data_IF_257766371252
#
_entry.id   IF_257766371252
#
_cell.length_a   1.000
_cell.length_b   1.000
_cell.length_c   1.000
_cell.angle_alpha   90.00
_cell.angle_beta   90.00
_cell.angle_gamma   90.00
#
_symmetry.space_group_name_H-M   'P 1'
#
loop_
_entity.id
_entity.type
_entity.pdbx_description
1 polymer ?
#
# COMPACT_ATOMS: atom_id res chain seq x y z
N UNK A 1 40.81 -1.16 6.37
CA UNK A 1 40.14 -0.15 7.92
C UNK A 1 38.53 0.29 6.80
N UNK A 2 38.23 -0.44 6.69
CA UNK A 2 37.06 0.66 6.44
C UNK A 2 36.27 1.74 7.33
N UNK A 3 36.61 2.82 7.25
CA UNK A 3 35.69 4.08 8.01
C UNK A 3 34.26 3.70 7.61
N UNK A 4 33.76 3.64 8.46
CA UNK A 4 32.51 3.29 8.04
C UNK A 4 32.01 4.84 8.95
N UNK A 5 32.12 5.90 7.35
CA UNK A 5 31.65 6.95 7.48
C UNK A 5 30.06 6.93 7.42
N UNK A 6 29.36 6.50 8.68
CA UNK A 6 27.83 6.14 8.57
C UNK A 6 27.20 7.09 7.89
N UNK A 7 26.11 6.49 6.65
CA UNK A 7 25.33 7.53 6.12
C UNK A 7 24.34 8.61 7.16
N UNK A 8 24.21 10.13 6.68
CA UNK A 8 23.56 10.78 7.93
C UNK A 8 22.14 10.58 7.78
N UNK A 9 21.63 9.55 7.80
CA UNK A 9 19.87 8.73 8.26
C UNK A 9 20.34 8.61 9.32
N UNK A 10 21.06 7.92 10.29
CA UNK A 10 21.16 7.80 11.12
C UNK A 10 20.44 8.19 12.57
N UNK A 11 20.30 9.96 12.42
CA UNK A 11 20.51 10.72 13.82
C UNK A 11 19.38 11.15 14.07
N UNK A 12 17.60 10.83 13.47
CA UNK A 12 16.37 10.66 13.96
C UNK A 12 16.22 9.52 14.62
N UNK A 13 16.43 9.12 16.05
CA UNK A 13 15.71 8.11 16.80
C UNK A 13 14.22 7.97 16.98
N UNK A 14 13.49 6.86 17.51
CA UNK A 14 12.01 6.60 17.87
C UNK A 14 11.71 7.48 19.49
N UNK A 15 11.18 7.93 19.92
CA UNK A 15 10.63 8.10 21.17
C UNK A 15 11.49 7.17 22.00
N UNK A 16 10.99 7.16 23.36
CA UNK A 16 11.64 6.02 24.27
C UNK A 16 10.92 4.82 24.48
N UNK A 17 11.23 4.13 24.81
CA UNK A 17 10.40 2.80 24.93
C UNK A 17 9.37 2.97 25.79
N UNK A 18 9.26 3.60 26.41
CA UNK A 18 7.75 3.75 27.20
C UNK A 18 6.90 5.10 27.01
N UNK A 19 7.36 5.49 26.43
CA UNK A 19 6.50 6.67 25.31
C UNK A 19 5.81 5.78 24.18
N UNK A 20 6.67 4.84 23.61
CA UNK A 20 5.97 4.24 22.37
C UNK A 20 5.12 3.11 22.81
N UNK A 21 5.08 2.69 23.80
CA UNK A 21 4.60 1.84 24.67
C UNK A 21 3.00 2.67 24.80
N UNK A 22 3.26 3.37 25.64
CA UNK A 22 2.10 4.52 26.01
C UNK A 22 1.18 4.75 24.67
N UNK A 23 1.81 5.58 23.91
CA UNK A 23 1.25 5.78 22.21
C UNK A 23 0.61 4.23 21.63
N UNK A 24 1.10 2.91 21.81
CA UNK A 24 0.76 1.48 20.74
C UNK A 24 -0.22 1.21 22.00
N UNK A 25 -0.44 1.40 23.08
CA UNK A 25 -1.44 0.91 24.44
C UNK A 25 -2.73 2.00 23.55
N UNK A 26 -2.29 2.96 23.81
CA UNK A 26 -3.46 4.01 23.65
C UNK A 26 -4.46 3.60 21.94
N UNK A 27 -3.38 3.66 21.19
CA UNK A 27 -3.85 3.12 19.28
C UNK A 27 -4.49 1.30 20.08
N UNK A 28 -4.40 0.74 20.92
CA UNK A 28 -4.85 -0.75 20.58
C UNK A 28 -6.08 -0.42 21.48
N UNK A 29 -6.31 0.48 22.44
CA UNK A 29 -7.47 -0.12 23.36
C UNK A 29 -8.36 1.14 22.23
N UNK A 30 -8.24 2.02 21.67
CA UNK A 30 -9.11 2.82 20.80
C UNK A 30 -9.46 1.69 19.83
N UNK A 31 -8.33 0.70 18.95
CA UNK A 31 -8.77 -0.19 17.92
C UNK A 31 -9.84 -1.60 18.47
N UNK A 32 -9.71 -1.75 19.93
CA UNK A 32 -10.26 -2.68 21.17
C UNK A 32 -11.73 -2.02 20.78
N UNK A 33 -11.96 -0.88 21.75
CA UNK A 33 -13.16 -0.34 21.51
C UNK A 33 -14.02 -0.06 19.98
N UNK A 34 -13.49 0.06 18.93
CA UNK A 34 -14.37 -0.39 17.93
C UNK A 34 -14.33 -1.42 17.40
N UNK A 35 -14.18 -2.65 17.95
CA UNK A 35 -14.17 -3.59 17.72
C UNK A 35 -13.20 -4.19 16.70
N UNK A 36 -11.93 -4.10 16.68
CA UNK A 36 -11.05 -3.67 15.69
C UNK A 36 -9.49 -5.06 16.28
N UNK A 37 -10.57 -6.23 16.93
CA UNK A 37 -9.53 -7.20 17.84
C UNK A 37 -8.29 -7.20 17.10
N UNK A 38 -8.70 -7.63 15.81
CA UNK A 38 -7.26 -8.36 14.12
C UNK A 38 -6.60 -7.13 14.33
N UNK A 39 -7.05 -5.51 14.28
CA UNK A 39 -6.28 -4.91 14.24
C UNK A 39 -5.48 -4.42 15.09
N UNK A 40 -5.94 -4.35 16.48
CA UNK A 40 -5.58 -4.09 17.70
C UNK A 40 -4.22 -5.17 17.79
N UNK A 41 -4.47 -6.38 17.63
CA UNK A 41 -3.29 -7.11 17.59
C UNK A 41 -2.10 -7.27 16.94
N UNK A 42 -2.54 -6.59 16.05
CA UNK A 42 -1.51 -6.13 14.40
C UNK A 42 -0.87 -4.93 14.94
N UNK A 43 -1.13 -4.04 15.72
CA UNK A 43 -0.94 -2.82 16.24
C UNK A 43 0.24 -3.13 17.13
N UNK A 44 -0.61 -3.51 18.41
CA UNK A 44 0.61 -4.17 19.14
C UNK A 44 1.78 -5.06 19.24
N UNK A 45 1.47 -5.91 18.35
CA UNK A 45 2.93 -6.53 17.93
C UNK A 45 3.54 -5.62 17.52
N UNK A 46 3.27 -4.83 16.59
CA UNK A 46 3.77 -3.68 15.45
C UNK A 46 4.86 -2.62 17.02
N UNK A 47 4.16 -2.42 17.62
CA UNK A 47 4.57 -1.34 19.31
C UNK A 47 5.20 -1.91 19.78
N UNK A 48 5.29 -3.19 20.04
CA UNK A 48 6.77 -3.93 20.34
C UNK A 48 7.97 -4.47 19.81
N UNK A 49 8.01 -4.32 18.49
CA UNK A 49 8.94 -3.98 17.68
C UNK A 49 9.42 -3.15 17.69
N UNK A 50 8.95 -1.88 17.62
CA UNK A 50 9.15 -0.24 17.91
C UNK A 50 9.77 -0.28 18.60
N UNK A 51 9.28 -0.71 20.19
CA UNK A 51 10.05 -0.25 21.05
C UNK A 51 11.30 -0.99 21.30
N UNK A 52 11.50 -2.26 20.91
CA UNK A 52 12.71 -3.18 20.81
C UNK A 52 13.53 -2.86 20.24
N UNK A 53 13.41 -1.80 18.98
CA UNK A 53 14.33 -1.30 17.78
C UNK A 53 14.38 0.49 18.25
N UNK A 54 14.22 0.85 19.57
CA UNK A 54 14.19 2.28 19.61
C UNK A 54 15.36 2.81 19.91
N UNK A 55 16.53 2.14 20.25
CA UNK A 55 17.74 2.34 19.99
C UNK A 55 18.48 2.16 18.52
N UNK A 56 17.42 1.75 17.39
CA UNK A 56 17.91 2.07 16.43
C UNK A 56 17.36 3.85 15.57
N UNK A 57 18.21 4.10 14.48
CA UNK A 57 17.68 4.72 13.75
C UNK A 57 16.03 4.71 13.36
N UNK A 58 15.13 6.12 13.36
CA UNK A 58 13.76 6.08 13.31
C UNK A 58 13.73 5.30 11.56
N UNK A 59 14.56 5.43 11.01
CA UNK A 59 14.29 5.03 9.69
C UNK A 59 14.68 3.41 9.40
N UNK A 60 15.40 2.95 9.96
CA UNK A 60 15.77 1.54 10.25
C UNK A 60 14.73 0.76 10.92
N UNK A 61 14.21 1.32 12.20
CA UNK A 61 13.29 0.56 12.70
C UNK A 61 12.01 0.77 12.03
N UNK A 62 11.38 1.32 11.28
CA UNK A 62 10.48 1.93 10.58
C UNK A 62 11.03 0.75 9.32
N UNK A 63 11.93 0.48 9.15
CA UNK A 63 11.90 -0.48 8.10
C UNK A 63 11.86 -1.72 8.21
N UNK A 64 12.49 -2.38 9.41
CA UNK A 64 12.01 -2.99 9.76
C UNK A 64 11.02 -3.53 10.16
N UNK A 65 10.32 -2.63 10.79
CA UNK A 65 8.81 -3.49 11.02
C UNK A 65 8.01 -3.27 9.56
N UNK A 66 8.37 -2.64 8.71
CA UNK A 66 7.90 -2.61 7.52
C UNK A 66 7.79 -4.00 6.98
N UNK A 67 8.81 -4.48 7.06
CA UNK A 67 9.39 -5.92 6.24
C UNK A 67 8.77 -7.23 7.16
N UNK A 68 8.43 -6.72 8.82
CA UNK A 68 7.99 -7.84 9.24
C UNK A 68 6.68 -7.75 9.11
N UNK A 69 5.22 -6.25 9.06
CA UNK A 69 3.85 -6.67 9.04
C UNK A 69 3.50 -5.83 8.01
N UNK A 70 4.10 -5.47 6.80
CA UNK A 70 3.33 -4.54 5.57
C UNK A 70 3.84 -5.51 4.45
N UNK A 71 4.04 -4.93 3.31
CA UNK A 71 4.26 -5.72 2.14
C UNK A 71 5.67 -6.85 1.99
N UNK A 72 6.08 -6.42 3.27
CA UNK A 72 7.47 -7.67 3.42
C UNK A 72 8.62 -7.50 2.49
N UNK A 73 9.28 -8.59 2.62
CA UNK A 73 10.46 -9.09 1.76
C UNK A 73 10.23 -9.04 0.14
N UNK A 74 8.93 -8.97 -0.10
CA UNK A 74 8.76 -8.24 -2.00
C UNK A 74 9.32 -7.15 -2.19
N UNK A 75 9.63 -5.94 -1.02
CA UNK A 75 9.75 -4.84 -1.56
C UNK A 75 11.44 -4.81 -0.90
N UNK A 76 12.43 -4.02 -1.82
CA UNK A 76 14.00 -3.91 -1.98
C UNK A 76 13.34 -2.40 -1.01
N UNK A 77 14.05 -1.84 -0.06
CA UNK A 77 13.54 -0.41 0.52
C UNK A 77 15.81 0.10 0.05
N UNK A 78 15.44 1.13 -0.54
CA UNK A 78 16.72 2.04 -1.12
C UNK A 78 16.62 3.58 -0.70
N UNK A 79 17.04 3.80 0.06
CA UNK A 79 16.99 5.36 0.66
C UNK A 79 17.40 6.03 -0.80
N UNK A 80 16.45 7.30 -1.17
CA UNK A 80 17.19 8.49 -1.83
C UNK A 80 18.24 8.47 -2.22
N UNK A 81 18.35 9.14 -0.44
CA UNK A 81 19.66 10.10 -0.57
C UNK A 81 21.07 9.03 -0.78
N UNK A 82 20.73 7.58 -1.14
CA UNK A 82 21.89 6.93 -1.51
C UNK A 82 21.98 7.19 -2.58
N UNK A 83 20.95 6.86 -3.41
CA UNK A 83 20.66 7.25 -4.74
C UNK A 83 21.38 8.35 -5.18
N UNK A 84 21.44 10.06 -4.51
CA UNK A 84 21.58 10.96 -4.69
C UNK A 84 23.20 11.43 -4.95
N UNK A 85 23.77 10.11 -3.75
CA UNK A 85 25.32 10.47 -3.88
C UNK A 85 26.24 9.32 -5.76
N UNK A 86 25.43 8.53 -6.42
CA UNK A 86 25.99 8.41 -7.57
C UNK A 86 25.74 9.19 -8.29
N UNK A 87 26.99 9.11 -9.43
CA UNK A 87 27.61 9.59 -10.29
C UNK A 87 26.36 9.66 -11.33
N UNK A 88 25.73 8.35 -11.93
CA UNK A 88 24.73 8.73 -12.87
C UNK A 88 23.34 9.83 -12.28
N UNK A 89 22.94 10.34 -11.00
CA UNK A 89 22.23 10.43 -10.74
C UNK A 89 22.18 12.06 -10.96
N UNK A 90 23.46 12.10 -10.61
CA UNK A 90 24.04 13.53 -11.06
C UNK A 90 24.46 14.09 -12.66
N UNK A 91 24.54 13.43 -13.21
CA UNK A 91 24.58 13.24 -14.91
C UNK A 91 23.07 13.33 -15.29
N UNK A 92 22.13 12.44 -14.95
CA UNK A 92 20.71 12.40 -15.38
C UNK A 92 19.91 14.20 -14.60
N UNK A 93 20.37 14.41 -13.84
CA UNK A 93 20.35 16.27 -13.80
C UNK A 93 20.85 17.18 -14.31
N UNK A 94 22.30 16.79 -14.53
CA UNK A 94 22.45 17.66 -15.36
C UNK A 94 22.29 17.57 -17.26
N UNK A 95 21.77 16.96 -17.52
CA UNK A 95 20.74 16.29 -18.83
C UNK A 95 19.65 17.23 -18.58
N UNK A 96 18.92 16.59 -17.80
CA UNK A 96 17.69 17.38 -17.48
C UNK A 96 17.61 18.89 -17.07
N UNK A 97 18.29 19.32 -16.55
CA UNK A 97 18.20 20.63 -15.94
C UNK A 97 19.45 21.55 -17.14
N UNK A 98 20.55 21.23 -17.79
CA UNK A 98 21.31 21.61 -18.38
C UNK A 98 21.86 23.49 -18.65
N UNK A 99 20.33 24.16 -18.85
CA UNK A 99 20.54 25.19 -19.02
C UNK A 99 19.50 25.62 -17.71
N UNK A 100 20.24 26.14 -16.21
CA UNK A 100 19.33 26.28 -15.50
C UNK A 100 18.12 27.23 -15.54
N UNK A 101 18.06 28.45 -16.02
CA UNK A 101 17.57 29.65 -16.06
C UNK A 101 16.49 29.00 -17.56
N UNK A 102 16.87 28.68 -18.38
CA UNK A 102 16.00 27.89 -19.49
C UNK A 102 15.15 26.96 -19.23
N UNK A 103 15.86 25.89 -18.13
CA UNK A 103 15.02 25.04 -16.99
C UNK A 103 14.13 25.81 -16.74
N UNK A 104 13.96 26.81 -16.01
CA UNK A 104 13.56 27.75 -14.72
C UNK A 104 11.79 27.71 -15.83
N UNK A 105 12.06 28.89 -16.46
CA UNK A 105 10.89 29.31 -17.85
C UNK A 105 10.26 27.73 -18.28
N UNK A 106 10.88 27.08 -18.81
CA UNK A 106 10.22 26.22 -19.39
C UNK A 106 9.70 24.84 -18.32
N UNK A 107 9.80 24.76 -16.76
CA UNK A 107 9.13 24.35 -16.02
C UNK A 107 7.95 24.88 -15.74
N UNK A 108 8.25 26.10 -15.20
CA UNK A 108 7.16 26.73 -14.88
C UNK A 108 6.07 27.22 -15.86
N UNK A 109 6.56 27.10 -17.15
CA UNK A 109 5.39 27.10 -18.05
C UNK A 109 4.57 25.82 -18.44
N UNK A 110 5.14 24.86 -18.30
CA UNK A 110 4.81 23.43 -18.69
C UNK A 110 4.03 23.46 -17.12
N UNK A 111 4.30 23.48 -15.97
CA UNK A 111 3.43 23.67 -15.00
C UNK A 111 2.26 24.19 -14.87
N UNK A 112 2.38 25.70 -15.90
CA UNK A 112 0.75 26.63 -15.70
C UNK A 112 0.29 25.46 -16.86
N UNK A 113 0.54 24.90 -17.72
CA UNK A 113 -0.23 24.85 -19.20
C UNK A 113 -0.87 23.59 -18.23
N UNK A 114 0.04 22.67 -17.59
CA UNK A 114 -0.90 21.79 -16.52
C UNK A 114 -1.79 22.42 -16.26
N UNK A 115 -2.02 23.06 -15.48
CA UNK A 115 -2.78 23.75 -14.11
C UNK A 115 -3.96 23.69 -15.34
N UNK A 116 -3.46 24.60 -16.07
CA UNK A 116 -4.74 25.17 -17.12
C UNK A 116 -5.66 23.69 -17.75
N UNK A 117 -5.29 23.19 -18.19
CA UNK A 117 -6.24 21.92 -18.87
C UNK A 117 -6.89 21.11 -18.00
N UNK A 118 -6.41 20.82 -16.70
CA UNK A 118 -6.80 20.58 -15.40
C UNK A 118 -7.62 21.49 -14.66
N UNK A 119 -7.81 22.37 -15.03
CA UNK A 119 -8.70 23.24 -14.35
C UNK A 119 -8.35 23.95 -12.87
N UNK A 120 -7.37 23.53 -12.46
CA UNK A 120 -6.45 24.14 -11.21
C UNK A 120 -6.18 25.30 -11.05
N UNK A 121 -6.86 25.39 -10.00
CA UNK A 121 -7.33 27.09 -9.94
C UNK A 121 -5.84 27.11 -8.34
N UNK A 122 -5.52 26.72 -7.72
CA UNK A 122 -4.78 27.20 -6.37
C UNK A 122 -3.05 26.50 -7.40
N UNK A 123 -2.39 27.54 -7.16
CA UNK A 123 -0.83 28.02 -7.41
C UNK A 123 -0.42 26.52 -6.78
N UNK A 124 -0.15 25.71 -5.61
CA UNK A 124 0.25 25.78 -5.18
C UNK A 124 0.03 24.11 -5.21
N UNK A 125 -0.82 23.71 -6.09
CA UNK A 125 -1.28 22.39 -6.47
C UNK A 125 -0.63 22.27 -8.30
N UNK A 126 -0.52 21.01 -8.76
CA UNK A 126 0.59 19.95 -7.78
C UNK A 126 1.34 20.51 -6.98
N UNK A 127 2.31 21.07 -7.40
CA UNK A 127 3.02 21.91 -6.30
C UNK A 127 3.45 23.74 -6.77
N UNK A 128 4.09 24.79 -6.15
CA UNK A 128 4.02 25.62 -6.76
C UNK A 128 4.96 25.92 -7.65
N UNK A 129 5.21 26.76 -8.49
CA UNK A 129 6.16 27.34 -9.58
C UNK A 129 7.68 27.63 -8.57
N UNK A 130 8.64 27.37 -9.50
CA UNK A 130 9.89 28.49 -9.03
C UNK A 130 9.68 29.36 -8.86
N UNK A 131 10.50 29.62 -7.81
CA UNK A 131 10.49 31.76 -8.11
C UNK A 131 12.35 32.02 -8.27
N UNK A 132 11.74 33.25 -9.13
CA UNK A 132 13.40 34.35 -9.40
C UNK A 132 13.50 35.43 -8.34
N UNK A 133 14.51 35.67 -8.03
CA UNK A 133 15.12 37.34 -7.49
C UNK A 133 16.13 37.39 -7.86
N UNK A 134 15.93 38.34 -9.16
CA UNK A 134 17.12 39.09 -9.87
C UNK A 134 17.68 38.15 -10.49
N UNK A 135 19.15 37.78 -10.66
CA UNK A 135 19.67 36.80 -10.74
C UNK A 135 19.26 35.21 -10.30
N UNK A 136 19.29 35.28 -9.50
CA UNK A 136 18.91 33.88 -8.43
C UNK A 136 17.41 32.80 -9.18
N UNK A 137 17.82 31.70 -9.74
CA UNK A 137 16.75 30.87 -9.66
C UNK A 137 16.58 30.06 -8.65
N UNK A 138 15.06 29.43 -8.78
CA UNK A 138 15.18 28.52 -7.91
C UNK A 138 15.54 27.42 -8.62
N UNK A 139 15.72 26.39 -7.68
CA UNK A 139 15.97 25.06 -8.68
C UNK A 139 14.82 23.95 -7.96
N UNK A 140 14.00 22.63 -9.04
CA UNK A 140 12.98 21.83 -7.68
C UNK A 140 14.03 20.87 -6.97
N UNK A 141 15.01 21.30 -6.06
CA UNK A 141 16.05 20.44 -5.12
C UNK A 141 15.55 20.77 -3.79
N UNK A 142 15.50 19.97 -2.78
CA UNK A 142 16.16 20.62 -1.24
C UNK A 142 17.59 20.55 -0.92
N UNK A 143 17.91 21.35 -0.26
CA UNK A 143 19.15 21.51 0.29
C UNK A 143 18.90 21.46 1.36
N UNK A 144 19.54 20.09 1.85
CA UNK A 144 19.46 19.25 3.70
C UNK A 144 20.58 19.43 4.37
N UNK A 145 21.22 20.32 5.30
CA UNK A 145 22.20 21.14 6.12
C UNK A 145 22.14 19.56 7.27
N UNK A 146 23.15 18.16 7.00
CA UNK A 146 23.19 17.53 8.07
C UNK A 146 23.39 17.51 9.13
N UNK A 147 24.07 18.17 9.52
CA UNK A 147 24.72 19.26 11.07
C UNK A 147 23.10 20.07 12.14
N UNK A 148 22.33 20.97 10.81
CA UNK A 148 21.53 21.16 11.65
C UNK A 148 20.29 20.96 11.53
N UNK A 149 19.86 19.76 10.65
CA UNK A 149 18.69 18.91 10.00
C UNK A 149 17.83 19.80 9.20
N UNK A 150 18.21 20.72 9.06
CA UNK A 150 17.63 21.87 8.61
C UNK A 150 17.14 21.80 6.51
N UNK A 151 15.96 21.92 6.48
CA UNK A 151 16.07 21.91 4.93
C UNK A 151 15.65 23.64 4.15
N UNK A 152 15.86 23.56 3.17
CA UNK A 152 16.09 24.96 2.21
C UNK A 152 15.74 24.78 0.84
N UNK A 153 15.03 25.35 0.18
CA UNK A 153 15.17 25.25 -1.39
C UNK A 153 17.07 25.28 -1.79
N UNK A 154 17.14 25.05 -2.84
CA UNK A 154 18.38 25.41 -3.90
C UNK A 154 18.00 26.61 -5.11
N UNK A 155 19.13 27.14 -4.85
CA UNK A 155 19.42 28.27 -6.23
C UNK A 155 19.89 28.45 -6.73
N UNK A 156 20.44 28.90 -7.79
CA UNK A 156 21.30 29.13 -8.38
C UNK A 156 21.52 30.49 -8.82
N UNK A 157 22.78 30.76 -9.49
CA UNK A 157 23.38 31.81 -9.91
C UNK A 157 24.06 31.33 -11.65
N UNK A 158 23.62 31.99 -12.50
CA UNK A 158 24.55 31.66 -13.80
C UNK A 158 25.14 32.81 -14.09
N UNK A 159 26.81 33.13 -14.82
CA UNK A 159 27.51 34.04 -15.13
C UNK A 159 28.17 33.50 -15.97
N UNK A 160 29.14 34.34 -16.61
CA UNK A 160 30.27 34.10 -17.68
C UNK A 160 30.93 32.92 -16.87
N UNK A 161 31.38 32.85 -15.61
CA UNK A 161 31.92 31.98 -15.67
C UNK A 161 31.71 30.44 -14.86
N UNK A 162 30.41 30.57 -15.36
CA UNK A 162 29.27 29.42 -14.93
C UNK A 162 28.57 29.19 -14.13
N UNK A 163 28.46 27.99 -13.29
CA UNK A 163 27.05 27.79 -12.36
C UNK A 163 27.53 27.44 -10.77
N UNK A 164 26.84 28.20 -10.06
CA UNK A 164 26.84 27.87 -8.82
C UNK A 164 25.60 27.69 -7.94
N UNK A 165 25.22 26.78 -7.38
CA UNK A 165 24.34 26.24 -6.39
C UNK A 165 24.55 27.02 -4.66
N UNK A 166 22.99 27.71 -4.97
CA UNK A 166 23.26 28.35 -3.72
C UNK A 166 21.71 27.98 -2.41
N UNK A 167 22.16 28.99 -1.11
CA UNK A 167 20.54 29.35 -0.57
C UNK A 167 20.20 30.42 -1.23
N UNK A 168 18.78 30.74 -0.65
CA UNK A 168 18.13 31.91 -1.05
C UNK A 168 18.47 33.57 -0.78
N UNK A 169 19.59 33.49 -0.28
CA UNK A 169 20.31 35.05 -0.28
C UNK A 169 21.88 34.52 -0.94
N UNK A 170 21.70 33.94 -1.51
CA UNK A 170 22.73 33.65 -2.81
C UNK A 170 23.98 33.33 -2.13
N UNK A 171 24.36 32.44 -0.81
CA UNK A 171 25.18 32.44 -0.51
C UNK A 171 25.71 31.13 -0.92
N UNK A 172 26.97 30.33 -1.68
CA UNK A 172 26.97 29.25 -2.44
C UNK A 172 27.31 28.00 -1.40
N UNK A 173 26.45 26.93 -1.63
CA UNK A 173 26.82 25.56 -0.88
C UNK A 173 28.35 25.11 -1.00
N UNK A 174 29.10 25.07 -2.42
CA UNK A 174 30.38 24.71 -2.72
C UNK A 174 31.24 25.43 -3.20
N UNK A 175 31.78 25.07 -4.11
CA UNK A 175 32.66 25.75 -5.06
C UNK A 175 31.72 26.40 -6.32
N UNK A 176 32.14 27.98 -5.93
CA UNK A 176 31.44 28.90 -7.01
C UNK A 176 31.77 28.57 -8.50
N UNK A 177 31.07 29.06 -9.82
CA UNK A 177 31.59 28.82 -10.90
C UNK A 177 31.73 27.73 -11.66
N UNK A 178 31.31 26.51 -11.63
CA UNK A 178 30.72 25.20 -12.27
C UNK A 178 30.88 25.12 -13.58
N UNK A 179 31.20 24.13 -14.28
CA UNK A 179 31.04 24.13 -15.82
C UNK A 179 29.41 23.76 -15.90
N UNK A 180 28.98 22.35 -15.21
CA UNK A 180 27.35 21.97 -15.05
C UNK A 180 27.18 21.61 -13.74
N UNK A 181 25.90 21.10 -13.96
CA UNK A 181 25.06 20.35 -12.15
C UNK A 181 25.78 19.51 -12.07
N UNK A 182 25.82 18.51 -13.10
CA UNK A 182 26.64 17.04 -12.19
C UNK A 182 27.72 17.53 -11.39
N UNK A 183 28.85 18.81 -11.88
CA UNK A 183 30.02 19.11 -10.79
C UNK A 183 29.79 19.98 -9.41
N UNK A 184 28.71 20.84 -9.64
CA UNK A 184 28.17 21.59 -8.19
C UNK A 184 27.28 20.33 -7.42
N UNK A 185 26.87 19.58 -8.04
CA UNK A 185 26.37 18.25 -7.16
C UNK A 185 27.56 17.69 -6.58
N UNK A 186 28.30 17.37 -7.16
CA UNK A 186 29.77 16.41 -6.89
C UNK A 186 30.30 17.34 -5.74
N UNK A 187 30.53 18.36 -6.09
CA UNK A 187 31.29 19.85 -5.46
C UNK A 187 30.68 20.29 -3.91
N UNK A 188 29.58 19.32 -3.45
CA UNK A 188 29.31 19.43 -2.14
C UNK A 188 30.22 19.41 -1.06
N UNK A 189 30.01 20.44 0.47
CA UNK A 189 30.08 19.98 1.52
C UNK A 189 29.39 18.32 1.67
N UNK A 190 30.25 18.15 2.89
CA UNK A 190 30.35 16.99 3.38
C UNK A 190 28.82 16.87 4.30
N UNK A 191 28.89 18.10 4.60
CA UNK A 191 27.67 18.31 5.48
C UNK A 191 26.38 18.76 4.78
N UNK A 192 26.22 18.88 3.46
CA UNK A 192 25.38 19.04 2.87
C UNK A 192 24.98 18.14 1.40
N UNK A 193 23.66 18.14 1.59
CA UNK A 193 23.14 16.84 0.56
C UNK A 193 21.90 17.74 -0.39
N UNK A 194 22.17 17.82 -1.54
CA UNK A 194 21.00 18.40 -2.28
C UNK A 194 20.18 16.78 -2.74
N UNK A 195 18.71 17.21 -2.78
CA UNK A 195 17.92 16.26 -3.17
C UNK A 195 16.75 17.05 -3.80
N UNK A 196 16.14 15.66 -4.89
CA UNK A 196 15.34 16.30 -6.10
C UNK A 196 13.99 16.50 -4.72
N UNK A 197 12.76 17.42 -5.39
CA UNK A 197 11.40 17.60 -4.39
C UNK A 197 10.49 17.71 -5.97
N UNK A 198 9.51 17.27 -5.63
CA UNK A 198 8.41 16.98 -6.72
C UNK A 198 8.47 16.03 -7.54
N UNK A 199 7.89 16.84 -9.10
CA UNK A 199 8.35 16.12 -10.05
C UNK A 199 9.51 15.34 -10.08
N UNK A 200 11.09 15.47 -10.01
CA UNK A 200 12.30 15.33 -10.59
C UNK A 200 12.41 13.95 -9.19
N UNK A 201 11.49 13.72 -8.50
CA UNK A 201 11.97 12.25 -8.02
C UNK A 201 11.37 11.33 -8.46
N UNK A 202 9.94 11.44 -9.22
CA UNK A 202 9.79 10.54 -10.25
C UNK A 202 10.15 10.72 -11.65
N UNK A 203 10.82 11.72 -11.75
CA UNK A 203 11.59 12.11 -12.99
C UNK A 203 13.28 10.81 -12.57
N UNK A 204 13.62 10.69 -11.93
CA UNK A 204 14.59 10.21 -11.65
C UNK A 204 14.41 8.99 -11.78
N UNK A 205 13.33 8.53 -11.05
CA UNK A 205 13.06 7.12 -10.45
C UNK A 205 12.63 6.46 -12.19
N UNK A 206 11.62 7.07 -12.92
CA UNK A 206 11.67 6.63 -14.30
C UNK A 206 12.60 7.01 -15.41
N UNK A 207 13.43 7.70 -15.34
CA UNK A 207 14.53 8.24 -16.17
C UNK A 207 15.47 7.30 -15.89
N UNK A 208 16.42 6.71 -14.77
CA UNK A 208 17.42 6.01 -14.71
C UNK A 208 16.90 4.36 -13.80
N UNK A 209 16.03 4.21 -13.16
CA UNK A 209 16.21 3.12 -12.37
C UNK A 209 14.90 2.24 -12.36
N UNK A 210 13.89 2.47 -13.47
CA UNK A 210 12.42 1.70 -13.30
C UNK A 210 11.83 1.47 -14.80
N UNK A 211 11.54 0.47 -15.67
CA UNK A 211 10.92 0.56 -16.49
C UNK A 211 9.38 0.18 -16.03
N UNK A 212 8.95 0.17 -15.26
CA UNK A 212 7.65 0.53 -14.51
C UNK A 212 7.39 0.94 -13.07
N UNK A 213 6.95 2.09 -13.21
CA UNK A 213 7.06 3.20 -11.68
C UNK A 213 5.22 2.74 -11.38
N UNK A 214 5.31 2.02 -10.00
CA UNK A 214 4.46 2.19 -9.38
C UNK A 214 4.09 3.42 -8.32
N UNK A 215 2.95 4.09 -8.13
CA UNK A 215 2.64 4.89 -7.41
C UNK A 215 1.65 4.59 -7.08
N UNK A 216 1.01 5.75 -5.39
CA UNK A 216 -0.09 5.80 -4.64
C UNK A 216 -0.91 6.22 -5.68
N UNK A 217 -2.01 6.28 -5.23
CA UNK A 217 -3.26 6.60 -5.45
C UNK A 217 -3.45 8.58 -5.44
N UNK A 218 -2.72 8.85 -4.08
CA UNK A 218 -2.26 10.19 -4.15
C UNK A 218 -1.24 11.01 -5.47
N UNK A 219 -0.58 10.47 -6.15
CA UNK A 219 0.37 10.80 -6.97
C UNK A 219 0.27 10.70 -8.58
N UNK A 220 -0.57 9.49 -9.16
CA UNK A 220 -0.75 9.30 -10.19
C UNK A 220 -1.51 10.68 -11.31
N UNK A 221 -1.89 11.58 -10.54
CA UNK A 221 -2.52 12.63 -12.04
C UNK A 221 -1.60 13.59 -11.54
N UNK A 222 -0.42 13.77 -10.90
CA UNK A 222 0.55 14.68 -11.27
C UNK A 222 1.89 14.11 -12.03
N UNK A 223 1.65 12.67 -12.21
CA UNK A 223 3.21 12.39 -12.63
C UNK A 223 2.87 12.69 -14.54
N UNK A 224 1.55 13.09 -15.03
CA UNK A 224 1.44 13.86 -16.34
C UNK A 224 2.50 15.21 -16.64
N UNK A 225 2.52 15.98 -15.69
CA UNK A 225 3.39 16.72 -15.81
C UNK A 225 4.72 16.45 -15.82
N UNK A 226 5.42 15.45 -15.48
CA UNK A 226 6.50 14.69 -15.19
C UNK A 226 6.61 14.20 -16.60
N UNK A 227 5.76 13.47 -17.00
CA UNK A 227 6.14 13.16 -18.57
C UNK A 227 6.48 13.85 -19.55
N UNK A 228 5.76 15.02 -19.29
CA UNK A 228 5.95 16.32 -20.56
C UNK A 228 7.27 17.12 -20.05
N UNK A 229 7.82 16.83 -18.68
CA UNK A 229 9.19 17.82 -18.69
C UNK A 229 10.25 16.57 -19.38
N UNK A 230 10.10 15.51 -19.19
CA UNK A 230 10.94 14.27 -19.65
C UNK A 230 11.18 14.39 -21.09
N UNK A 231 9.58 14.57 -21.88
CA UNK A 231 9.87 14.61 -23.06
C UNK A 231 10.48 15.81 -23.54
N UNK A 232 10.39 16.88 -22.79
CA UNK A 232 10.30 18.24 -23.66
C UNK A 232 12.09 18.30 -23.71
N UNK A 233 12.28 17.79 -21.75
CA UNK A 233 14.12 18.17 -22.12
C UNK A 233 14.94 17.06 -22.05
N UNK A 234 14.52 16.16 -22.30
CA UNK A 234 15.16 14.74 -22.10
C UNK A 234 14.91 14.62 -23.54
N UNK A 235 13.93 14.15 -24.58
CA UNK A 235 13.51 13.84 -25.47
C UNK A 235 13.38 12.11 -25.23
N UNK A 236 12.84 11.42 -23.83
CA UNK A 236 12.74 10.26 -23.45
C UNK A 236 11.22 10.01 -23.76
N UNK A 237 10.75 8.93 -24.39
CA UNK A 237 9.41 8.32 -23.85
C UNK A 237 9.32 8.00 -22.55
N UNK A 238 8.59 8.71 -21.33
CA UNK A 238 8.33 8.47 -19.93
C UNK A 238 8.28 6.64 -20.06
N UNK A 239 9.11 5.61 -18.92
CA UNK A 239 8.67 4.83 -18.78
C UNK A 239 7.03 4.79 -18.39
N UNK A 240 6.59 3.65 -18.31
CA UNK A 240 5.32 3.08 -17.54
C UNK A 240 5.13 3.44 -16.84
N UNK A 241 3.72 3.92 -16.31
CA UNK A 241 2.96 4.32 -14.75
C UNK A 241 1.92 3.62 -14.31
N UNK A 242 2.12 3.05 -13.03
CA UNK A 242 0.46 1.95 -12.86
C UNK A 242 0.73 2.66 -11.40
N UNK A 243 -1.01 2.81 -11.17
CA UNK A 243 -1.07 3.82 -9.93
C UNK A 243 -1.90 2.21 -9.46
N UNK A 244 -1.17 1.56 -7.91
CA UNK A 244 -1.90 0.63 -7.40
C UNK A 244 -1.83 1.45 -6.31
N UNK A 245 -2.46 0.79 -5.09
CA UNK A 245 -2.79 0.85 -3.94
C UNK A 245 -2.56 -0.61 -2.96
N UNK A 246 -1.93 -0.61 -1.99
CA UNK A 246 -1.60 -2.23 -0.94
C UNK A 246 -2.86 -1.83 0.41
N UNK A 247 -3.80 -1.17 -0.64
CA UNK A 247 -5.09 -1.11 0.38
C UNK A 247 -5.39 -2.25 1.00
N UNK A 248 -5.04 -2.45 2.30
CA UNK A 248 -5.76 -3.65 2.97
C UNK A 248 -7.57 -3.59 3.74
N UNK A 249 -8.76 -4.60 3.64
CA UNK A 249 -9.18 -4.84 4.46
C UNK A 249 -9.10 -4.37 5.82
N UNK A 250 -9.58 -3.47 6.84
CA UNK A 250 -9.86 -3.33 8.16
C UNK A 250 -10.42 -4.20 9.16
N UNK A 251 -11.37 -5.17 8.11
CA UNK A 251 -11.91 -6.13 8.81
C UNK A 251 -11.88 -7.64 8.31
N UNK A 252 -10.34 -7.97 7.83
CA UNK A 252 -9.98 -8.70 7.33
C UNK A 252 -10.77 -10.44 7.61
N UNK A 253 -11.14 -10.59 8.74
CA UNK A 253 -11.50 -11.79 9.41
C UNK A 253 -13.55 -11.87 9.02
N UNK A 254 -14.00 -10.91 9.01
CA UNK A 254 -15.37 -10.61 9.30
C UNK A 254 -15.66 -10.67 7.78
N UNK A 255 -14.89 -10.03 6.73
CA UNK A 255 -14.46 -10.43 5.46
C UNK A 255 -14.53 -12.20 4.76
N UNK A 256 -13.68 -12.76 5.43
CA UNK A 256 -13.46 -13.78 5.12
C UNK A 256 -14.42 -15.11 5.62
N UNK A 257 -15.01 -14.70 6.57
CA UNK A 257 -16.40 -15.42 6.96
C UNK A 257 -17.51 -14.59 5.74
N UNK A 258 -17.21 -13.56 5.55
CA UNK A 258 -18.58 -12.84 4.95
C UNK A 258 -18.73 -13.83 3.46
N UNK A 259 -17.38 -14.05 2.94
CA UNK A 259 -17.48 -14.46 1.40
C UNK A 259 -17.62 -15.90 1.48
N UNK A 260 -16.94 -16.58 3.01
CA UNK A 260 -17.08 -18.23 3.10
C UNK A 260 -19.19 -18.24 3.23
N UNK A 261 -20.01 -17.39 3.97
CA UNK A 261 -20.77 -17.65 4.30
C UNK A 261 -22.06 -17.23 2.63
N UNK A 262 -21.26 -16.09 1.77
CA UNK A 262 -22.14 -16.21 0.67
C UNK A 262 -22.17 -17.25 -0.14
N UNK A 263 -20.62 -17.71 0.18
CA UNK A 263 -19.99 -19.25 -0.73
C UNK A 263 -21.15 -20.21 -0.78
N UNK A 264 -21.09 -20.49 0.72
CA UNK A 264 -22.30 -21.80 1.18
C UNK A 264 -23.53 -21.35 0.81
N UNK A 265 -24.21 -19.80 0.87
CA UNK A 265 -25.77 -19.59 0.18
C UNK A 265 -25.53 -19.63 -1.26
N UNK A 266 -24.76 -19.19 -2.04
CA UNK A 266 -24.83 -19.52 -3.25
C UNK A 266 -24.98 -21.48 -3.69
N UNK A 267 -24.26 -21.99 -2.68
CA UNK A 267 -24.40 -23.49 -3.08
C UNK A 267 -25.22 -24.45 -2.23
N UNK A 268 -26.16 -23.34 -1.45
CA UNK A 268 -27.08 -24.46 -0.86
C UNK A 268 -28.24 -25.03 -1.31
N UNK A 269 -28.49 -24.87 -2.56
CA UNK A 269 -29.19 -26.12 -3.53
C UNK A 269 -28.26 -27.52 -3.76
N UNK A 270 -26.83 -27.33 -4.14
CA UNK A 270 -26.32 -28.40 -4.50
C UNK A 270 -26.03 -28.60 -3.44
N UNK A 271 -26.18 -28.20 -1.90
CA UNK A 271 -25.60 -28.84 -0.63
C UNK A 271 -26.73 -29.48 -0.50
N UNK A 272 -27.96 -29.09 -0.67
CA UNK A 272 -29.26 -29.99 -0.29
C UNK A 272 -29.08 -31.24 -1.09
N UNK A 273 -29.21 -31.08 -2.22
CA UNK A 273 -29.23 -32.41 -3.41
C UNK A 273 -28.46 -33.20 -3.19
N UNK A 274 -26.51 -32.92 -2.84
CA UNK A 274 -25.53 -33.26 -3.26
C UNK A 274 -24.34 -33.13 -2.28
N UNK A 275 -25.14 -33.73 -0.98
CA UNK A 275 -24.26 -33.21 0.45
C UNK A 275 -22.84 -33.89 0.75
N UNK A 276 -23.00 -35.34 -0.47
CA UNK A 276 -21.46 -35.80 -0.24
C UNK A 276 -20.53 -35.45 -1.17
N UNK A 277 -21.10 -34.53 -1.60
CA UNK A 277 -19.62 -33.70 -2.85
C UNK A 277 -18.81 -32.38 -1.51
N UNK A 278 -19.49 -32.25 -0.48
CA UNK A 278 -19.10 -31.23 0.68
C UNK A 278 -18.52 -32.00 2.00
N UNK A 279 -18.35 -33.39 1.77
CA UNK A 279 -17.66 -34.25 2.69
C UNK A 279 -16.05 -33.19 3.39
N UNK A 280 -15.72 -32.96 4.37
CA UNK A 280 -14.02 -32.63 4.62
C UNK A 280 -14.02 -31.11 4.30
N UNK A 281 -14.86 -30.30 3.32
CA UNK A 281 -14.98 -29.21 2.60
C UNK A 281 -14.75 -28.28 4.01
N UNK A 282 -15.25 -28.83 5.26
CA UNK A 282 -15.88 -27.59 6.43
C UNK A 282 -17.30 -26.50 6.22
N UNK A 283 -18.05 -27.49 5.28
CA UNK A 283 -19.29 -26.89 5.28
C UNK A 283 -20.33 -27.17 6.18
N UNK A 284 -19.83 -29.10 7.02
CA UNK A 284 -20.79 -29.22 7.44
C UNK A 284 -19.66 -29.38 9.16
N UNK A 285 -20.87 -29.40 10.62
CA UNK A 285 -20.03 -29.43 11.67
C UNK A 285 -19.78 -31.35 11.28
N UNK A 286 -18.84 -31.49 12.49
CA UNK A 286 -18.15 -32.94 12.68
C UNK A 286 -19.43 -33.78 12.50
N UNK A 287 -20.53 -33.44 13.59
CA UNK A 287 -21.75 -34.25 14.00
C UNK A 287 -22.59 -34.40 13.14
N UNK A 288 -22.39 -33.28 11.98
CA UNK A 288 -23.53 -33.55 10.68
C UNK A 288 -23.11 -33.84 9.75
N UNK A 289 -21.91 -33.81 9.66
CA UNK A 289 -21.05 -34.78 8.94
C UNK A 289 -21.26 -36.03 8.76
N UNK A 290 -21.21 -36.61 10.11
CA UNK A 290 -20.97 -38.05 10.60
C UNK A 290 -22.77 -38.50 10.32
N UNK A 291 -23.99 -37.41 10.71
CA UNK A 291 -24.97 -38.16 10.55
C UNK A 291 -25.71 -38.29 9.08
N UNK A 292 -25.08 -37.09 8.25
CA UNK A 292 -24.76 -36.81 6.71
C UNK A 292 -24.72 -38.27 6.03
N UNK A 293 -23.34 -39.31 6.26
CA UNK A 293 -22.19 -40.27 6.13
C UNK A 293 -23.47 -41.46 6.08
N UNK A 294 -23.93 -41.54 7.78
CA UNK A 294 -24.73 -42.39 7.82
C UNK A 294 -25.97 -42.61 7.28
N UNK A 295 -26.53 -41.48 6.66
CA UNK A 295 -27.49 -41.51 5.81
C UNK A 295 -27.25 -41.94 4.42
N UNK A 296 -26.39 -41.27 3.93
CA UNK A 296 -25.57 -41.75 2.08
C UNK A 296 -25.04 -43.46 2.27
N UNK A 297 -24.88 -43.80 3.51
CA UNK A 297 -24.79 -45.55 3.48
C UNK A 297 -25.84 -46.54 3.86
N UNK A 298 -26.82 -45.68 4.58
CA UNK A 298 -28.00 -45.97 4.49
C UNK A 298 -29.07 -45.98 2.87
N UNK A 299 -28.97 -45.41 2.32
CA UNK A 299 -29.12 -44.92 0.90
C UNK A 299 -28.86 -45.95 0.21
N UNK A 300 -27.26 -46.11 0.45
CA UNK A 300 -26.65 -46.80 -0.63
C UNK A 300 -27.08 -48.46 -0.35
N UNK A 301 -27.53 -48.85 0.43
CA UNK A 301 -28.01 -50.29 0.82
C UNK A 301 -29.27 -50.20 0.08
N UNK A 302 -30.04 -49.55 0.77
CA UNK A 302 -31.59 -49.31 0.12
C UNK A 302 -31.52 -49.27 -0.88
N UNK A 303 -30.52 -48.70 -2.32
CA UNK A 303 -30.62 -49.05 -3.85
C UNK A 303 -30.03 -50.27 -4.02
N UNK A 304 -29.02 -51.01 -3.21
CA UNK A 304 -28.60 -52.16 -3.48
C UNK A 304 -29.92 -53.02 -3.71
N UNK A 305 -30.43 -53.14 -2.46
CA UNK A 305 -31.65 -53.56 -2.02
C UNK A 305 -32.70 -53.99 -3.17
N UNK A 306 -33.14 -52.62 -3.65
CA UNK A 306 -34.07 -52.27 -4.89
C UNK A 306 -33.41 -52.49 -5.91
N UNK A 307 -32.11 -52.45 -6.22
CA UNK A 307 -31.80 -53.37 -7.66
C UNK A 307 -32.16 -55.43 -7.70
N UNK A 308 -31.94 -55.71 -6.01
CA UNK A 308 -32.01 -56.88 -5.91
C UNK A 308 -33.56 -57.51 -6.16
N UNK A 309 -34.46 -56.41 -5.62
CA UNK A 309 -35.68 -56.84 -5.78
C UNK A 309 -36.39 -56.98 -7.07
N UNK A 310 -35.80 -55.94 -7.75
CA UNK A 310 -36.41 -55.76 -8.96
C UNK A 310 -35.95 -56.94 -10.00
N UNK A 311 -34.50 -57.49 -9.84
CA UNK A 311 -34.40 -58.19 -10.53
C UNK A 311 -34.48 -60.00 -10.29
N UNK A 312 -35.39 -59.86 -9.39
CA UNK A 312 -36.03 -60.81 -9.17
C UNK A 312 -37.55 -61.03 -9.57
N UNK A 313 -38.02 -59.34 -9.89
CA UNK A 313 -39.36 -59.28 -9.95
C UNK A 313 -40.55 -59.03 -9.12
N UNK A 314 -39.98 -58.97 -7.69
CA UNK A 314 -40.33 -58.81 -6.31
C UNK A 314 -41.21 -57.25 -6.11
N UNK A 315 -42.50 -56.82 -5.59
CA UNK A 315 -42.26 -55.64 -5.05
C UNK A 315 -41.14 -54.98 -4.34
N UNK A 316 -40.81 -53.66 -4.96
CA UNK A 316 -40.17 -52.93 -4.03
C UNK A 316 -40.20 -51.58 -3.81
N UNK A 317 -41.70 -51.78 -3.27
CA UNK A 317 -42.50 -50.40 -3.04
C UNK A 317 -42.10 -49.65 -1.50
N UNK A 318 -41.56 -50.79 -0.31
CA UNK A 318 -41.37 -50.44 1.37
C UNK A 318 -40.03 -49.61 0.89
N UNK A 319 -38.82 -50.05 -0.11
CA UNK A 319 -37.72 -49.94 -0.58
C UNK A 319 -37.59 -48.42 -1.22
N UNK A 320 -38.47 -48.23 -1.90
CA UNK A 320 -38.86 -46.70 -2.69
C UNK A 320 -38.74 -45.90 -1.79
N UNK A 321 -40.32 -46.28 -0.86
CA UNK A 321 -40.65 -45.57 0.43
C UNK A 321 -39.15 -45.53 1.24
N UNK A 322 -37.96 -46.42 1.54
CA UNK A 322 -37.22 -45.99 2.96
C UNK A 322 -36.40 -44.81 2.12
N UNK A 323 -36.00 -44.95 0.60
CA UNK A 323 -35.12 -44.04 -0.05
C UNK A 323 -35.24 -42.77 0.29
N UNK A 324 -36.69 -42.64 -0.38
CA UNK A 324 -37.33 -41.10 -0.57
C UNK A 324 -37.56 -41.03 1.05
N UNK A 325 -37.69 -40.92 2.06
CA UNK A 325 -37.13 -40.80 4.03
C UNK A 325 -36.18 -40.80 4.10
N UNK A 326 -35.28 -41.54 3.89
CA UNK A 326 -33.63 -41.08 3.72
C UNK A 326 -33.56 -39.81 3.01
N UNK A 327 -33.51 -39.67 1.78
CA UNK A 327 -33.43 -38.30 1.05
C UNK A 327 -34.02 -37.53 1.66
N UNK A 328 -35.38 -37.32 2.85
CA UNK A 328 -35.95 -36.18 2.97
C UNK A 328 -35.30 -36.00 4.02
N UNK A 329 -34.90 -37.04 5.43
CA UNK A 329 -34.37 -36.50 6.27
C UNK A 329 -32.63 -36.01 6.04
N UNK A 330 -32.06 -36.61 4.96
CA UNK A 330 -30.88 -35.59 4.47
C UNK A 330 -31.06 -34.45 4.06
N UNK A 331 -32.10 -34.03 3.54
CA UNK A 331 -32.32 -33.00 2.75
C UNK A 331 -32.69 -31.83 4.34
N UNK A 332 -33.57 -32.44 5.06
CA UNK A 332 -33.94 -31.90 6.57
C UNK A 332 -32.31 -31.13 7.05
N UNK A 333 -31.82 -32.33 7.78
CA UNK A 333 -30.32 -32.24 8.64
C UNK A 333 -29.84 -31.05 7.22
N UNK A 334 -29.64 -30.79 6.36
CA UNK A 334 -28.54 -30.01 5.48
C UNK A 334 -28.96 -28.89 5.45
N UNK A 335 -30.50 -28.65 5.31
CA UNK A 335 -31.20 -27.32 5.65
C UNK A 335 -30.85 -26.92 6.64
N UNK A 336 -30.96 -27.49 8.14
CA UNK A 336 -30.88 -27.05 9.40
C UNK A 336 -29.76 -26.23 9.89
N UNK A 337 -28.89 -27.36 9.15
CA UNK A 337 -27.12 -27.06 9.71
C UNK A 337 -26.85 -25.55 8.66
N UNK A 338 -27.31 -25.39 7.47
CA UNK A 338 -27.13 -24.65 6.77
C UNK A 338 -27.79 -23.27 7.32
N UNK A 339 -29.02 -23.58 7.52
CA UNK A 339 -29.77 -22.39 7.88
C UNK A 339 -29.42 -21.87 9.49
N UNK A 340 -28.79 -22.42 10.24
CA UNK A 340 -28.33 -21.81 11.62
C UNK A 340 -27.05 -21.34 11.16
N UNK A 341 -25.85 -21.76 10.00
CA UNK A 341 -24.99 -21.06 9.68
C UNK A 341 -25.22 -19.54 9.10
N UNK A 342 -26.37 -19.86 8.21
CA UNK A 342 -26.55 -18.58 7.26
C UNK A 342 -27.16 -17.50 7.87
N UNK A 343 -27.91 -17.65 9.46
CA UNK A 343 -28.10 -16.29 10.33
C UNK A 343 -27.83 -15.17 10.25
N UNK A 344 -26.21 -15.51 10.51
CA UNK A 344 -25.64 -14.09 11.14
C UNK A 344 -25.69 -13.11 9.46
N UNK A 345 -25.43 -14.10 8.16
CA UNK A 345 -25.42 -13.44 6.50
C UNK A 345 -26.74 -12.53 6.95
N UNK A 346 -27.61 -13.00 6.86
CA UNK A 346 -29.17 -12.42 6.69
C UNK A 346 -29.75 -11.44 7.93
N UNK A 347 -28.61 -11.43 8.89
CA UNK A 347 -28.69 -10.57 9.93
C UNK A 347 -27.84 -9.36 9.84
N UNK A 348 -27.16 -9.49 8.65
CA UNK A 348 -25.91 -8.23 8.17
C UNK A 348 -26.91 -7.76 6.84
N UNK A 349 -27.18 -6.06 7.43
CA UNK A 349 -27.52 -5.12 7.04
C UNK A 349 -27.07 -5.03 5.72
N UNK A 350 -27.29 -3.90 4.48
CA UNK A 350 -26.19 -3.35 3.52
C UNK A 350 -25.31 -2.93 3.53
N UNK A 351 -25.59 -1.65 4.59
CA UNK A 351 -24.24 -1.24 4.98
C UNK A 351 -23.42 -1.66 5.89
N UNK A 352 -23.51 -2.98 6.42
CA UNK A 352 -22.21 -2.90 7.20
C UNK A 352 -21.52 -4.74 6.27
N UNK A 353 -22.34 -4.93 5.36
CA UNK A 353 -21.78 -5.76 4.16
C UNK A 353 -20.56 -4.81 3.65
N UNK A 354 -21.09 -3.44 3.13
CA UNK A 354 -20.21 -2.73 2.17
C UNK A 354 -19.20 -2.06 3.04
N UNK A 355 -19.38 -1.73 4.21
CA UNK A 355 -18.35 -1.65 5.00
C UNK A 355 -17.07 -2.73 5.93
N UNK A 356 -17.86 -3.86 5.87
CA UNK A 356 -16.68 -4.98 5.54
C UNK A 356 -15.91 -5.45 4.20
N UNK A 357 -16.51 -4.98 3.42
CA UNK A 357 -16.03 -4.82 2.19
C UNK A 357 -15.22 -3.93 1.49
N UNK A 358 -15.48 -3.02 2.28
CA UNK A 358 -15.17 -1.58 1.41
C UNK A 358 -13.39 -1.38 1.81
N UNK A 359 -12.38 -0.61 1.15
CA UNK A 359 -10.84 -0.51 1.66
C UNK A 359 -10.45 0.98 1.81
N UNK A 360 -11.84 1.97 1.50
CA UNK A 360 -11.71 3.08 1.19
C UNK A 360 -12.68 3.86 2.38
N UNK A 361 -13.59 2.99 3.25
CA UNK A 361 -14.08 3.59 4.72
C UNK A 361 -12.97 4.52 5.50
N UNK A 362 -13.23 5.24 5.26
CA UNK A 362 -12.32 5.93 6.63
C UNK A 362 -12.90 5.46 8.16
N UNK A 363 -12.23 4.52 8.73
CA UNK A 363 -12.55 4.31 10.46
C UNK A 363 -12.25 5.91 10.96
N UNK A 364 -13.41 6.99 10.80
CA UNK A 364 -12.70 8.21 11.98
C UNK A 364 -12.04 7.84 13.35
N UNK A 365 -11.20 7.71 13.43
CA UNK A 365 -10.52 7.90 14.87
C UNK A 365 -10.62 9.37 15.26
N UNK A 366 -11.83 10.02 16.02
CA UNK A 366 -12.29 10.72 17.07
C UNK A 366 -13.63 10.20 17.69
N UNK A 367 -13.31 8.95 18.32
CA UNK A 367 -14.38 9.38 19.97
C UNK A 367 -13.83 10.46 20.85
N UNK A 368 -14.75 11.31 20.63
CA UNK A 368 -14.66 12.46 22.00
C UNK A 368 -15.08 13.86 20.96
N UNK A 369 -16.45 13.76 21.38
CA UNK A 369 -16.49 15.29 20.79
C UNK A 369 -18.39 15.15 20.45
N UNK A 370 -18.93 14.60 21.25
CA UNK A 370 -20.82 14.40 21.29
C UNK A 370 -21.01 14.01 22.88
N UNK A 371 -21.47 14.83 24.07
CA UNK A 371 -21.70 14.83 25.36
C UNK A 371 -20.92 15.94 26.56
#
# INVERSE_FOLDING_TARGET
QSTDEGLPYGSVHLKSDSEIRATGQQIVDQLQAGGLGDAAKRAEQATDWFARLHHLPAVEAVLIVRRLFGLGTYVCDIPLSQLMTLRCSHQFFEKLIGDPIQFWSEYNRLLEQYRARHGIENRVNPFPNLAQHADLYELPFWSIDVSTRRRSAVWCTVDDEGISLCDESGTPYGRQHNSNIADCLAGLPTDQMIVPRHALITALMRGLYCDLFVHGTGGGKYDQFTDELLQSRLSIEPPHLAVATASRYLLGSQRNELLRLEELAKNLRDMTYRPTQYFNTGAFTAETEQQLQALSAARADAVEQLKQLKSRGESARDVDHLIRDISNRSRELVERALEAALQPLQELGPDARQAVLSREYPWFLFAGGAN
#
